data_IF_716311846191
#
_entry.id   IF_716311846191
#
_cell.length_a   1.000
_cell.length_b   1.000
_cell.length_c   1.000
_cell.angle_alpha   90.00
_cell.angle_beta   90.00
_cell.angle_gamma   90.00
#
_symmetry.space_group_name_H-M   'P 1'
#
loop_
_entity.id
_entity.type
_entity.pdbx_description
1 polymer ?
#
# COMPACT_ATOMS: atom_id res chain seq x y z
N UNK A 1 28.18 2.35 29.30
CA UNK A 1 27.83 2.54 27.93
C UNK A 1 26.46 1.99 27.23
N UNK A 2 25.62 2.44 27.38
CA UNK A 2 24.23 1.55 26.69
C UNK A 2 24.43 1.20 25.17
N UNK A 3 24.23 0.07 24.99
CA UNK A 3 24.35 -0.63 23.66
C UNK A 3 22.95 -0.08 23.27
N UNK A 4 23.08 1.33 22.05
CA UNK A 4 21.47 0.88 21.49
C UNK A 4 21.78 0.04 20.54
N UNK A 5 20.37 -0.78 20.83
CA UNK A 5 19.58 -1.58 19.75
C UNK A 5 19.59 -0.79 18.68
N UNK A 6 20.01 -1.47 17.20
CA UNK A 6 20.10 -0.52 16.40
C UNK A 6 18.35 -1.06 15.92
N UNK A 7 17.58 0.75 16.21
CA UNK A 7 16.28 0.63 15.71
C UNK A 7 15.95 -0.47 14.33
N UNK A 8 14.74 -1.15 14.50
CA UNK A 8 14.85 -2.13 13.01
C UNK A 8 14.44 -1.35 12.70
N UNK A 9 14.63 -1.16 10.74
CA UNK A 9 14.54 -0.23 9.73
C UNK A 9 12.54 -0.74 9.60
N UNK A 10 12.07 -1.83 10.07
CA UNK A 10 11.02 -1.97 9.86
C UNK A 10 10.43 -3.13 10.90
N UNK A 11 8.69 -2.77 11.39
CA UNK A 11 7.99 -3.73 12.04
C UNK A 11 7.03 -4.56 11.62
N UNK A 12 7.01 -6.23 11.36
CA UNK A 12 5.70 -6.55 11.33
C UNK A 12 4.74 -5.84 12.13
N UNK A 13 3.56 -6.07 11.67
CA UNK A 13 1.98 -5.67 12.32
C UNK A 13 2.21 -6.80 13.15
N UNK A 14 2.23 -7.45 14.48
CA UNK A 14 1.63 -8.51 15.29
C UNK A 14 1.16 -7.93 16.51
N UNK A 15 0.34 -8.97 17.46
CA UNK A 15 0.11 -8.93 18.71
C UNK A 15 0.50 -7.93 19.45
N UNK A 16 2.18 -8.68 19.36
CA UNK A 16 3.76 -8.72 20.34
C UNK A 16 4.23 -7.31 19.92
N UNK A 17 3.98 -6.83 18.58
CA UNK A 17 5.37 -5.74 17.72
C UNK A 17 5.32 -4.49 18.99
N UNK A 18 6.30 -4.38 18.78
CA UNK A 18 6.57 -2.68 19.63
C UNK A 18 5.88 -1.78 19.05
N UNK A 19 4.87 -1.08 18.69
CA UNK A 19 4.02 -0.27 17.50
C UNK A 19 3.94 1.08 18.24
N UNK A 20 4.35 1.98 18.20
CA UNK A 20 3.50 3.08 19.16
C UNK A 20 2.82 4.21 18.06
N UNK A 21 2.05 5.11 18.24
CA UNK A 21 1.66 6.30 17.56
C UNK A 21 2.67 7.10 16.54
N UNK A 22 3.71 7.34 17.98
CA UNK A 22 4.28 8.75 17.86
C UNK A 22 5.68 8.18 17.39
N UNK A 23 5.74 6.65 17.35
CA UNK A 23 7.29 5.98 15.90
C UNK A 23 6.19 5.71 14.62
N UNK A 24 5.17 5.05 14.35
CA UNK A 24 4.76 4.55 13.57
C UNK A 24 3.58 4.95 12.93
N UNK A 25 2.73 6.12 13.53
CA UNK A 25 1.91 6.56 13.10
C UNK A 25 0.72 5.81 13.46
N UNK A 26 -0.78 6.32 13.26
CA UNK A 26 -1.73 5.68 14.06
C UNK A 26 -2.27 4.68 12.75
N UNK A 27 -2.13 4.53 12.04
CA UNK A 27 -2.78 4.26 10.90
C UNK A 27 -2.38 2.35 11.42
N UNK A 28 -0.95 2.75 11.30
CA UNK A 28 -0.19 1.44 12.49
C UNK A 28 -0.38 0.79 13.64
N UNK A 29 -0.86 1.78 14.01
CA UNK A 29 -1.55 1.53 16.15
C UNK A 29 -3.00 0.94 15.53
N UNK A 30 -3.47 1.32 14.83
CA UNK A 30 -5.02 0.70 14.82
C UNK A 30 -4.75 -0.67 14.03
N UNK A 31 -3.69 -1.13 13.21
CA UNK A 31 -4.24 -2.25 12.35
C UNK A 31 -3.47 -3.20 13.03
N UNK A 32 -2.64 -2.72 14.13
CA UNK A 32 -2.13 -3.88 15.10
C UNK A 32 -3.56 -3.79 16.72
N UNK A 33 -3.86 -3.05 16.54
CA UNK A 33 -5.34 -3.36 17.45
C UNK A 33 -6.24 -3.79 16.74
N UNK A 34 -6.58 -4.23 15.69
CA UNK A 34 -7.48 -4.72 14.59
C UNK A 34 -6.72 -6.44 14.96
N UNK A 35 -5.81 -6.38 15.24
CA UNK A 35 -5.02 -8.16 14.76
C UNK A 35 -4.91 -8.46 16.32
N UNK A 36 -4.77 -7.78 17.74
CA UNK A 36 -5.00 -7.98 19.00
C UNK A 36 -6.46 -8.58 19.49
N UNK A 37 -7.66 -7.96 18.58
CA UNK A 37 -9.02 -8.39 18.35
C UNK A 37 -9.38 -9.50 17.65
N UNK A 38 -8.49 -9.89 16.87
CA UNK A 38 -7.89 -11.17 16.06
C UNK A 38 -9.08 -11.15 14.93
N UNK A 39 -9.13 -9.79 14.47
CA UNK A 39 -10.06 -9.12 13.40
C UNK A 39 -8.73 -9.93 12.09
N UNK A 40 -9.69 -9.92 11.11
CA UNK A 40 -9.00 -10.55 9.66
C UNK A 40 -8.33 -8.79 9.49
N UNK A 41 -7.53 -8.87 9.22
CA UNK A 41 -7.09 -7.74 8.22
C UNK A 41 -5.38 -7.97 7.57
N UNK A 42 -5.17 -7.30 6.35
CA UNK A 42 -4.15 -7.65 5.18
C UNK A 42 -2.20 -7.91 6.57
N UNK A 43 -1.56 -8.95 6.04
CA UNK A 43 -0.19 -8.88 6.47
C UNK A 43 0.34 -7.51 6.08
N UNK A 44 0.75 -7.04 7.07
CA UNK A 44 1.18 -5.62 7.16
C UNK A 44 2.64 -5.18 8.00
N UNK A 45 3.69 -3.99 7.36
CA UNK A 45 4.72 -4.09 7.73
C UNK A 45 4.53 -2.28 7.91
N UNK A 46 4.98 -2.33 9.27
CA UNK A 46 5.31 -0.75 9.70
C UNK A 46 6.74 -0.44 9.55
N UNK A 47 6.75 0.70 8.77
CA UNK A 47 8.08 1.66 9.01
C UNK A 47 8.08 2.94 9.96
N UNK A 48 9.07 2.63 10.65
CA UNK A 48 9.11 3.99 11.80
C UNK A 48 9.39 5.08 11.02
N UNK A 49 9.52 6.21 11.75
CA UNK A 49 9.42 7.50 11.10
C UNK A 49 10.52 8.33 10.71
N UNK A 50 11.83 7.35 11.66
CA UNK A 50 13.22 8.17 11.58
C UNK A 50 13.53 6.77 9.98
N UNK A 51 12.75 5.78 10.04
CA UNK A 51 13.11 5.07 8.68
C UNK A 51 12.56 5.88 7.69
N UNK A 52 11.23 6.00 7.00
CA UNK A 52 10.61 7.20 6.23
C UNK A 52 11.50 8.58 6.16
N UNK A 53 12.15 9.56 6.99
CA UNK A 53 13.17 10.65 7.13
C UNK A 53 14.28 10.18 6.69
N UNK A 54 14.73 9.08 6.68
CA UNK A 54 16.22 8.05 6.51
C UNK A 54 15.83 8.10 4.58
N UNK A 55 14.97 7.71 4.40
CA UNK A 55 14.19 7.61 3.00
C UNK A 55 14.33 8.67 2.31
N UNK A 56 13.66 9.59 2.81
CA UNK A 56 13.60 10.90 1.93
C UNK A 56 14.83 11.42 1.88
N UNK A 57 15.83 11.15 3.07
CA UNK A 57 17.38 12.03 3.07
C UNK A 57 18.18 11.32 1.71
N UNK A 58 17.32 10.13 1.28
CA UNK A 58 18.42 9.79 0.05
C UNK A 58 19.14 8.07 0.69
N UNK A 59 18.76 7.96 1.73
CA UNK A 59 18.89 6.70 2.19
C UNK A 59 18.93 5.34 1.85
N UNK A 60 19.21 4.08 1.73
CA UNK A 60 18.86 2.97 1.19
C UNK A 60 17.95 2.22 2.44
N UNK A 61 17.19 1.12 1.85
CA UNK A 61 16.44 0.82 2.68
C UNK A 61 16.15 -0.56 2.09
N UNK A 62 16.01 -2.01 3.40
CA UNK A 62 16.52 -3.13 2.56
C UNK A 62 14.86 -3.53 1.99
N UNK A 63 14.53 -3.35 0.78
CA UNK A 63 13.21 -3.57 0.68
C UNK A 63 12.89 -5.34 0.31
N UNK A 64 13.94 -5.76 0.02
CA UNK A 64 13.99 -7.02 -0.19
C UNK A 64 13.64 -7.97 0.68
N UNK A 65 14.40 -7.77 2.27
CA UNK A 65 13.34 -7.54 3.36
C UNK A 65 12.37 -7.42 3.82
N UNK A 66 11.92 -6.38 3.29
CA UNK A 66 10.42 -5.51 3.59
C UNK A 66 9.58 -7.01 2.88
N UNK A 67 9.55 -6.92 1.19
CA UNK A 67 9.26 -7.81 0.53
C UNK A 67 8.64 -9.39 1.19
N UNK A 68 9.89 -9.78 1.06
CA UNK A 68 9.79 -11.36 1.92
C UNK A 68 8.60 -11.06 3.04
N UNK A 69 8.70 -10.62 3.88
CA UNK A 69 7.41 -10.76 4.21
C UNK A 69 6.32 -10.77 4.12
N UNK A 70 5.93 -10.76 2.70
CA UNK A 70 4.28 -10.72 2.18
C UNK A 70 4.47 -11.80 1.02
N UNK A 71 5.35 -13.22 1.02
CA UNK A 71 5.74 -14.10 0.03
C UNK A 71 6.50 -13.79 -1.25
N UNK A 72 5.95 -14.51 -2.27
CA UNK A 72 6.32 -14.53 -3.55
C UNK A 72 5.50 -13.65 -4.48
N UNK A 73 6.14 -12.15 -4.81
CA UNK A 73 5.90 -12.05 -5.70
C UNK A 73 4.36 -10.75 -5.27
N UNK A 74 4.19 -10.53 -3.97
CA UNK A 74 2.93 -10.04 -3.63
C UNK A 74 2.71 -8.39 -4.46
N UNK A 75 0.82 -8.63 -4.17
CA UNK A 75 0.48 -7.36 -4.96
C UNK A 75 0.91 -6.25 -3.24
N UNK A 76 1.20 -5.42 -3.03
CA UNK A 76 1.20 -4.49 -1.98
C UNK A 76 0.82 -3.31 -2.04
N UNK A 77 0.28 -2.67 -0.87
CA UNK A 77 -0.25 -1.34 -0.70
C UNK A 77 0.59 -0.65 0.38
N UNK A 78 0.97 0.68 -0.26
CA UNK A 78 1.92 1.79 0.62
C UNK A 78 0.81 3.17 0.95
N UNK A 79 0.95 2.83 2.53
CA UNK A 79 -0.36 3.94 3.35
C UNK A 79 0.46 4.92 4.08
N UNK A 80 0.20 6.28 3.89
CA UNK A 80 0.81 6.80 4.98
C UNK A 80 -0.08 6.72 6.30
N UNK A 81 0.96 6.53 7.40
CA UNK A 81 0.14 6.50 8.81
C UNK A 81 1.12 7.49 9.81
N UNK A 82 0.46 8.64 9.61
CA UNK A 82 1.03 9.91 10.32
C UNK A 82 0.97 9.95 11.82
N UNK A 83 1.51 10.15 12.63
CA UNK A 83 1.51 10.90 14.27
C UNK A 83 -0.16 11.19 14.36
N UNK A 84 -0.49 12.35 13.57
CA UNK A 84 -1.54 13.13 13.84
C UNK A 84 -2.55 12.39 12.58
N UNK A 85 -3.69 11.84 13.18
CA UNK A 85 -4.65 11.53 12.03
C UNK A 85 -5.50 12.40 11.00
N UNK A 86 -5.45 13.59 11.67
CA UNK A 86 -5.71 14.15 10.67
C UNK A 86 -4.74 15.31 9.80
N UNK A 87 -3.79 14.90 10.08
CA UNK A 87 -2.64 15.74 8.88
C UNK A 87 -3.32 14.24 7.43
N UNK A 88 -3.35 15.41 6.44
CA UNK A 88 -3.91 14.93 4.84
C UNK A 88 -2.52 14.96 4.30
N UNK A 89 -1.91 13.80 4.48
CA UNK A 89 -0.41 13.24 4.16
C UNK A 89 -0.93 12.81 2.34
N UNK A 90 0.27 11.96 2.02
CA UNK A 90 0.38 11.54 0.45
C UNK A 90 -1.02 10.59 0.69
N UNK A 91 -1.07 10.83 -0.72
CA UNK A 91 -2.51 9.54 -1.19
C UNK A 91 -1.52 8.05 -0.82
N UNK A 92 -2.74 6.96 -0.97
CA UNK A 92 -2.44 5.96 -0.91
C UNK A 92 -1.94 5.49 -2.54
N UNK A 93 -0.79 4.55 -2.21
CA UNK A 93 -0.34 3.87 -3.86
C UNK A 93 -1.20 2.57 -3.87
N UNK A 94 -2.06 1.58 -4.13
CA UNK A 94 -2.89 0.43 -4.13
C UNK A 94 -1.86 -0.46 -5.50
N UNK A 95 -1.81 -1.31 -5.34
CA UNK A 95 -1.50 -2.73 -6.26
C UNK A 95 -0.18 -2.48 -6.69
N UNK A 96 0.60 -1.98 -5.97
CA UNK A 96 2.10 -2.19 -6.22
C UNK A 96 2.40 -3.63 -6.69
N UNK A 97 3.13 -3.92 -7.69
CA UNK A 97 3.12 -5.30 -8.26
C UNK A 97 2.55 -5.76 -9.39
N UNK A 98 1.47 -4.90 -9.71
CA UNK A 98 0.58 -5.08 -10.80
C UNK A 98 1.31 -4.81 -12.45
N UNK A 99 1.35 -5.89 -12.89
CA UNK A 99 2.26 -6.13 -14.16
C UNK A 99 0.99 -6.52 -15.24
N UNK A 100 1.48 -6.61 -16.31
CA UNK A 100 0.67 -7.49 -17.53
C UNK A 100 0.63 -9.14 -17.38
N UNK A 101 0.89 -9.33 -16.45
CA UNK A 101 0.94 -11.27 -16.19
C UNK A 101 0.14 -10.64 -15.07
N UNK A 102 -0.23 -10.72 -14.04
CA UNK A 102 -0.71 -10.46 -12.78
C UNK A 102 -2.67 -9.59 -13.47
N UNK A 103 -2.50 -8.52 -14.22
CA UNK A 103 -3.42 -8.35 -14.98
C UNK A 103 -4.45 -9.18 -16.03
N UNK A 104 -3.64 -10.07 -16.54
CA UNK A 104 -4.15 -11.14 -17.13
C UNK A 104 -4.99 -12.33 -16.17
N UNK A 105 -4.18 -12.75 -15.46
CA UNK A 105 -4.83 -13.56 -14.35
C UNK A 105 -5.96 -13.28 -13.51
N UNK A 106 -6.13 -11.55 -13.21
CA UNK A 106 -6.88 -11.25 -12.79
C UNK A 106 -8.54 -10.72 -13.62
N UNK A 107 -7.96 -10.84 -14.83
CA UNK A 107 -9.28 -10.62 -16.12
C UNK A 107 -9.55 -12.36 -15.91
N UNK A 108 -8.98 -12.92 -15.84
CA UNK A 108 -9.48 -14.11 -15.85
C UNK A 108 -10.48 -14.71 -14.94
N UNK A 109 -10.19 -13.95 -13.55
CA UNK A 109 -10.97 -14.12 -11.95
C UNK A 109 -11.70 -13.06 -12.35
N UNK A 110 -11.69 -12.46 -12.54
CA UNK A 110 -12.55 -10.88 -12.05
C UNK A 110 -13.42 -10.41 -13.60
N UNK A 111 -12.90 -10.96 -14.55
CA UNK A 111 -13.01 -10.22 -15.62
C UNK A 111 -12.32 -8.73 -16.11
N UNK A 112 -12.10 -8.77 -17.43
CA UNK A 112 -11.40 -7.57 -17.93
C UNK A 112 -11.48 -6.39 -17.34
N UNK A 113 -12.98 -5.93 -17.43
CA UNK A 113 -13.14 -4.37 -16.68
C UNK A 113 -12.62 -4.46 -15.60
N UNK A 114 -12.95 -5.30 -14.92
CA UNK A 114 -12.04 -4.89 -13.48
C UNK A 114 -10.72 -4.87 -13.31
N UNK A 115 -9.83 -5.85 -14.10
CA UNK A 115 -8.74 -5.94 -14.02
C UNK A 115 -8.11 -4.53 -14.84
N UNK A 116 -8.74 -4.00 -15.54
CA UNK A 116 -8.55 -2.51 -16.30
C UNK A 116 -8.84 -1.66 -15.30
N UNK A 117 -9.58 -1.80 -14.79
CA UNK A 117 -10.06 -0.59 -13.63
C UNK A 117 -8.89 -0.73 -12.85
N UNK A 118 -8.65 -1.97 -11.82
CA UNK A 118 -7.42 -1.83 -11.07
C UNK A 118 -6.20 -1.68 -11.80
N UNK A 119 -5.49 -1.60 -12.68
CA UNK A 119 -4.52 -1.43 -13.61
C UNK A 119 -4.25 0.32 -13.69
N UNK A 120 -5.50 0.76 -14.11
CA UNK A 120 -5.60 2.04 -14.36
C UNK A 120 -5.40 2.63 -13.22
N UNK A 121 -6.02 2.65 -12.39
CA UNK A 121 -5.56 3.37 -10.96
C UNK A 121 -4.31 3.26 -10.18
N UNK A 122 -4.08 1.72 -10.40
CA UNK A 122 -2.47 1.92 -9.96
C UNK A 122 -1.43 2.68 -10.79
N UNK A 123 -1.69 2.95 -12.19
CA UNK A 123 -0.72 3.69 -12.78
C UNK A 123 -0.85 4.98 -12.75
N UNK A 124 -2.23 5.12 -12.83
CA UNK A 124 -2.55 6.64 -12.57
C UNK A 124 -1.64 7.07 -10.73
N UNK A 125 -2.22 6.45 -9.94
CA UNK A 125 -1.87 6.45 -8.78
C UNK A 125 -0.14 6.82 -8.90
N UNK A 126 0.44 5.94 -9.40
CA UNK A 126 2.04 6.04 -9.67
C UNK A 126 2.40 6.94 -10.20
N UNK A 127 2.18 7.42 -11.47
CA UNK A 127 2.20 8.48 -12.53
C UNK A 127 1.94 9.75 -11.59
N UNK A 128 1.40 10.31 -10.62
CA UNK A 128 0.76 11.39 -9.80
C UNK A 128 1.76 11.88 -8.72
N UNK A 129 1.68 10.22 -7.74
CA UNK A 129 2.51 10.80 -6.92
C UNK A 129 3.86 10.12 -6.64
N UNK A 130 4.81 9.27 -7.68
CA UNK A 130 5.86 9.01 -7.90
C UNK A 130 6.88 9.49 -8.91
N UNK A 131 6.12 9.26 -10.19
CA UNK A 131 6.52 9.92 -11.21
C UNK A 131 6.79 11.50 -11.18
N UNK A 132 5.75 12.08 -10.72
CA UNK A 132 5.22 13.57 -9.81
C UNK A 132 4.59 14.03 -11.39
N UNK A 133 3.51 13.03 -12.04
CA UNK A 133 3.22 13.98 -13.32
C UNK A 133 2.08 15.08 -12.86
N UNK A 134 1.40 15.40 -13.80
CA UNK A 134 0.42 16.31 -14.17
C UNK A 134 -0.80 15.20 -13.94
N UNK A 135 -1.39 15.82 -12.98
CA UNK A 135 -2.74 14.99 -12.66
C UNK A 135 -3.80 15.28 -13.97
N UNK A 136 -4.07 16.65 -14.72
CA UNK A 136 -4.93 16.54 -15.92
C UNK A 136 -4.65 16.12 -16.52
N UNK A 137 -3.05 15.26 -16.93
CA UNK A 137 -2.77 14.15 -18.10
C UNK A 137 -4.03 13.47 -18.15
N UNK A 138 -4.77 12.78 -17.08
CA UNK A 138 -5.55 11.45 -16.75
C UNK A 138 -6.88 11.85 -16.43
N UNK A 139 -7.13 13.08 -16.93
CA UNK A 139 -8.70 13.66 -16.47
C UNK A 139 -9.62 13.14 -17.30
N UNK A 140 -9.50 12.70 -18.96
CA UNK A 140 -10.00 12.13 -19.62
C UNK A 140 -9.98 10.46 -20.01
N UNK A 141 -8.99 9.89 -18.90
CA UNK A 141 -8.99 8.43 -18.86
C UNK A 141 -9.64 7.49 -17.82
N UNK A 142 -11.22 8.45 -17.23
CA UNK A 142 -11.68 7.72 -16.50
C UNK A 142 -12.46 6.65 -17.08
N UNK A 143 -11.93 5.25 -16.49
CA UNK A 143 -13.02 3.81 -16.55
C UNK A 143 -14.36 4.78 -16.83
N UNK A 144 -14.65 4.25 -18.18
CA UNK A 144 -16.50 4.62 -18.21
C UNK A 144 -17.48 3.59 -17.09
N UNK A 145 -18.06 3.84 -16.47
CA UNK A 145 -19.44 3.17 -16.15
C UNK A 145 -19.42 1.55 -16.63
N UNK A 146 -19.24 0.28 -16.10
CA UNK A 146 -19.05 -0.62 -16.96
C UNK A 146 -20.45 -1.05 -17.28
N UNK A 147 -20.57 -1.02 -18.50
CA UNK A 147 -22.14 -1.73 -19.06
C UNK A 147 -22.47 -2.57 -18.50
N UNK A 148 -22.82 -2.70 -17.19
CA UNK A 148 -23.65 -4.70 -16.53
C UNK A 148 -24.98 -4.82 -17.76
N UNK A 149 -24.15 -5.45 -18.11
CA UNK A 149 -25.43 -6.78 -18.92
C UNK A 149 -25.81 -7.48 -17.93
N UNK A 150 -26.95 -6.62 -17.75
CA UNK A 150 -28.01 -7.33 -17.57
C UNK A 150 -29.22 -8.04 -18.70
N UNK A 151 -28.38 -9.66 -18.50
CA UNK A 151 -28.84 -10.49 -19.60
C UNK A 151 -30.53 -10.90 -18.87
N UNK A 152 -30.70 -9.78 -20.22
CA UNK A 152 -33.01 -9.96 -20.06
C UNK A 152 -32.76 -11.67 -20.78
N UNK A 153 -32.99 -12.35 -19.50
CA UNK A 153 -33.77 -13.91 -19.79
C UNK A 153 -35.54 -13.77 -20.26
N UNK A 154 -35.56 -13.43 -20.80
CA UNK A 154 -37.25 -13.92 -21.74
C UNK A 154 -37.26 -15.63 -20.92
#
# INVERSE_FOLDING_TARGET
MQKHDPIPEFAQISPSAQIAAASHGWRAKCLQRLVRLDLPVPKSVALPATTVKAIAAGHGVDAAGILHNFGDGPLISVRPSPANPDWGGPATILNIGLNAKRHARLAETHGEAAADALYLRFVQAYAIHVARLDPDVFDGLKPGPGKSRCSEKR
#
